data_IF_295398305342
#
_entry.id   IF_295398305342
#
_cell.length_a   1.000
_cell.length_b   1.000
_cell.length_c   1.000
_cell.angle_alpha   90.00
_cell.angle_beta   90.00
_cell.angle_gamma   90.00
#
_symmetry.space_group_name_H-M   'P 1'
#
loop_
_entity.id
_entity.type
_entity.pdbx_description
1 polymer ?
#
# COMPACT_ATOMS: atom_id res chain seq x y z
N UNK A 1 -0.89 9.72 -14.16
CA UNK A 1 -1.99 9.62 -14.34
C UNK A 1 -2.44 8.11 -13.87
N UNK A 2 -3.04 8.10 -12.38
CA UNK A 2 -3.24 7.17 -11.82
C UNK A 2 -4.06 5.87 -12.42
N UNK A 3 -3.95 4.89 -12.03
CA UNK A 3 -4.29 3.82 -13.18
C UNK A 3 -5.45 3.34 -11.85
N UNK A 4 -6.73 3.17 -12.53
CA UNK A 4 -8.19 2.71 -10.92
C UNK A 4 -8.45 1.54 -12.15
N UNK A 5 -8.59 0.18 -11.11
CA UNK A 5 -9.44 -0.75 -11.43
C UNK A 5 -11.02 -0.42 -11.20
N UNK A 6 -11.90 -1.09 -11.89
CA UNK A 6 -13.27 -0.69 -12.25
C UNK A 6 -14.23 -1.41 -11.10
N UNK A 7 -13.40 -2.64 -11.01
CA UNK A 7 -13.56 -3.47 -9.61
C UNK A 7 -13.62 -3.02 -8.49
N UNK A 8 -12.74 -2.46 -8.43
CA UNK A 8 -12.28 -1.64 -6.92
C UNK A 8 -13.24 -0.25 -6.47
N UNK A 9 -13.18 0.66 -8.06
CA UNK A 9 -14.41 1.43 -7.72
C UNK A 9 -15.39 1.45 -7.72
N UNK A 10 -16.17 -0.11 -7.92
CA UNK A 10 -17.41 -0.17 -7.14
C UNK A 10 -17.43 -0.34 -5.94
N UNK A 11 -16.51 -0.44 -4.80
CA UNK A 11 -16.56 -1.09 -3.56
C UNK A 11 -16.68 0.97 -2.44
N UNK A 12 -17.97 0.47 -1.95
CA UNK A 12 -18.36 2.04 -1.40
C UNK A 12 -17.21 1.93 -0.33
N UNK A 13 -17.07 3.49 -0.27
CA UNK A 13 -15.87 4.23 0.95
C UNK A 13 -14.41 3.09 1.05
N UNK A 14 -14.20 2.44 -0.36
CA UNK A 14 -12.74 2.22 -0.91
C UNK A 14 -11.82 2.96 -1.44
N UNK A 15 -11.20 3.26 -1.29
CA UNK A 15 -10.25 4.13 -2.70
C UNK A 15 -9.08 3.37 -2.50
N UNK A 16 -8.86 3.52 -4.02
CA UNK A 16 -7.30 2.98 -4.78
C UNK A 16 -7.02 3.65 -5.87
N UNK A 17 -5.85 3.12 -5.65
CA UNK A 17 -4.88 4.01 -7.25
C UNK A 17 -3.61 2.82 -7.41
N UNK A 18 -3.47 2.81 -8.74
CA UNK A 18 -2.07 2.24 -9.32
C UNK A 18 -1.22 3.59 -9.77
N UNK A 19 -0.19 3.75 -9.36
CA UNK A 19 0.48 5.09 -9.13
C UNK A 19 1.33 5.00 -10.66
N UNK A 20 1.37 5.87 -11.43
CA UNK A 20 2.84 5.78 -12.29
C UNK A 20 3.97 6.35 -11.94
N UNK A 21 5.13 6.66 -12.28
CA UNK A 21 6.05 7.07 -12.12
C UNK A 21 6.45 8.46 -11.33
N UNK A 22 5.68 9.38 -11.95
CA UNK A 22 5.41 10.80 -11.62
C UNK A 22 4.62 10.85 -10.40
N UNK A 23 3.42 10.36 -10.10
CA UNK A 23 2.83 10.21 -8.98
C UNK A 23 3.48 9.28 -7.71
N UNK A 24 4.01 8.64 -7.92
CA UNK A 24 4.73 7.52 -7.26
C UNK A 24 5.51 8.71 -6.36
N UNK A 25 6.73 9.63 -6.81
CA UNK A 25 7.55 10.72 -6.81
C UNK A 25 6.84 11.65 -5.96
N UNK A 26 5.86 11.85 -6.03
CA UNK A 26 4.90 12.88 -5.20
C UNK A 26 4.18 12.52 -4.09
N UNK A 27 4.44 11.07 -3.94
CA UNK A 27 3.34 10.23 -2.97
C UNK A 27 3.76 10.40 -1.59
N UNK A 28 2.71 10.85 -0.43
CA UNK A 28 3.54 11.30 0.97
C UNK A 28 3.62 9.94 1.86
N UNK A 29 4.51 9.06 1.35
CA UNK A 29 5.18 7.74 2.10
C UNK A 29 5.04 7.58 3.67
N UNK A 30 5.03 8.49 4.36
CA UNK A 30 4.93 9.09 5.32
C UNK A 30 3.42 8.98 5.78
N UNK A 31 2.15 8.65 4.94
CA UNK A 31 0.84 8.21 5.69
C UNK A 31 0.44 6.31 5.59
N UNK A 32 1.64 5.60 4.26
CA UNK A 32 1.32 4.49 4.13
C UNK A 32 1.87 3.57 6.03
N UNK A 33 0.95 2.31 6.10
CA UNK A 33 1.51 1.36 6.50
C UNK A 33 3.17 1.08 6.45
N UNK A 34 3.70 1.20 7.28
CA UNK A 34 5.09 0.72 6.70
C UNK A 34 5.92 -0.65 6.47
N UNK A 35 5.95 -1.13 5.81
CA UNK A 35 6.78 -2.14 5.60
C UNK A 35 8.31 -2.28 5.04
N UNK A 36 9.07 -3.13 5.11
CA UNK A 36 10.12 -3.55 4.73
C UNK A 36 9.71 -4.45 3.44
N UNK A 37 9.52 -4.55 1.96
CA UNK A 37 9.51 -5.91 1.23
C UNK A 37 10.65 -6.33 1.23
N UNK A 38 10.91 -7.69 1.11
CA UNK A 38 11.71 -8.39 0.84
C UNK A 38 11.85 -9.78 0.15
N UNK A 39 10.89 -9.48 -0.82
CA UNK A 39 10.42 -10.50 -1.52
C UNK A 39 10.23 -11.84 -1.27
N UNK A 40 9.51 -11.97 0.67
CA UNK A 40 9.05 -12.58 0.86
C UNK A 40 7.35 -13.23 0.58
N UNK A 41 7.18 -13.71 1.44
CA UNK A 41 5.50 -14.48 1.67
C UNK A 41 4.93 -14.01 2.90
N UNK A 42 5.79 -13.35 3.48
CA UNK A 42 5.18 -12.43 4.53
C UNK A 42 3.93 -11.55 4.78
N UNK A 43 2.74 -11.95 5.23
CA UNK A 43 1.58 -10.59 5.59
C UNK A 43 1.44 -9.51 6.96
N UNK A 44 1.66 -8.60 7.15
CA UNK A 44 1.86 -7.71 7.91
C UNK A 44 0.35 -7.16 8.53
N UNK A 45 -0.32 -7.85 9.52
CA UNK A 45 -1.46 -7.02 10.16
C UNK A 45 -1.24 -5.60 10.48
N UNK A 46 -1.21 -4.25 10.00
CA UNK A 46 -1.09 -2.80 10.82
C UNK A 46 -2.09 -2.63 11.45
N UNK A 47 -2.14 -2.50 12.97
CA UNK A 47 -3.13 -1.95 13.54
C UNK A 47 -2.45 -0.86 14.68
N UNK A 48 -1.53 0.07 14.56
CA UNK A 48 -0.95 0.92 14.83
C UNK A 48 0.89 1.27 14.31
N UNK A 49 1.30 2.68 14.39
CA UNK A 49 2.55 2.46 14.11
C UNK A 49 4.04 1.66 14.99
N UNK A 50 4.50 1.45 14.17
CA UNK A 50 5.74 0.55 15.27
C UNK A 50 7.09 1.39 14.81
N UNK A 51 8.25 1.18 16.30
CA UNK A 51 8.98 1.76 16.07
C UNK A 51 10.08 1.27 14.93
N UNK A 52 10.08 0.27 14.14
CA UNK A 52 11.08 -0.42 12.95
C UNK A 52 9.86 -0.71 11.91
N UNK A 53 10.08 -0.77 10.86
CA UNK A 53 9.15 -1.73 9.37
C UNK A 53 10.00 -2.79 9.39
N UNK A 54 8.32 -3.63 9.76
CA UNK A 54 8.69 -5.45 10.39
C UNK A 54 8.96 -5.56 8.22
N UNK A 55 9.27 -6.85 7.88
CA UNK A 55 9.63 -7.19 6.83
C UNK A 55 8.81 -8.11 6.25
N UNK A 56 7.99 -7.42 5.69
CA UNK A 56 6.57 -8.45 4.82
C UNK A 56 6.74 -7.84 3.64
N UNK A 57 5.67 -8.28 3.05
CA UNK A 57 5.56 -7.77 1.29
C UNK A 57 4.48 -7.69 1.27
N UNK A 58 3.20 -8.01 1.69
CA UNK A 58 1.93 -7.50 1.76
C UNK A 58 1.19 -6.62 3.26
N UNK A 59 0.39 -6.15 3.28
CA UNK A 59 0.06 -5.09 4.37
C UNK A 59 -2.09 -5.63 4.29
N UNK A 60 -1.97 -5.88 5.81
CA UNK A 60 -3.61 -5.23 5.31
C UNK A 60 -4.01 -4.83 7.27
N UNK A 61 -5.34 -4.13 7.14
CA UNK A 61 -5.54 -3.41 7.89
C UNK A 61 -7.19 -3.31 8.25
N UNK A 62 -7.86 -3.24 9.63
CA UNK A 62 -9.30 -2.83 9.76
C UNK A 62 -9.13 -1.19 10.28
N UNK A 63 -8.21 -0.76 9.96
CA UNK A 63 -7.93 1.02 11.01
C UNK A 63 -8.52 1.45 10.01
N UNK A 64 -9.47 2.17 9.74
CA UNK A 64 -10.22 3.30 8.67
C UNK A 64 -9.53 4.13 8.63
N UNK A 65 -9.59 4.52 7.39
CA UNK A 65 -8.35 5.96 6.95
C UNK A 65 -6.87 5.24 6.73
N UNK A 66 -6.34 4.35 7.32
CA UNK A 66 -5.00 4.14 6.96
C UNK A 66 -4.96 3.43 5.54
N UNK A 67 -3.44 4.03 4.67
CA UNK A 67 -3.41 3.71 3.53
C UNK A 67 -2.54 2.37 3.98
N UNK A 68 -3.03 1.43 2.75
CA UNK A 68 -1.72 0.23 2.84
C UNK A 68 -1.61 0.28 1.43
N UNK A 69 -0.29 -0.30 0.91
CA UNK A 69 -0.01 -0.31 -0.55
C UNK A 69 1.31 -1.21 -0.33
N UNK A 70 2.25 -1.04 -1.50
CA UNK A 70 3.41 -2.08 -1.87
C UNK A 70 3.88 -1.14 -2.94
N UNK A 71 5.01 -1.04 -3.11
CA UNK A 71 6.25 -0.57 -4.04
C UNK A 71 6.85 -1.48 -5.04
N UNK A 72 6.21 -1.35 -6.30
CA UNK A 72 7.35 -2.03 -7.32
C UNK A 72 7.56 -1.01 -8.20
N UNK A 73 8.20 -1.60 -9.21
CA UNK A 73 8.66 -1.14 -10.31
C UNK A 73 9.06 -2.40 -11.39
N UNK A 74 8.26 -3.46 -11.21
CA UNK A 74 8.46 -4.57 -12.26
C UNK A 74 7.62 -5.84 -12.13
N UNK A 75 7.78 -5.90 -10.28
CA UNK A 75 6.40 -6.76 -9.78
C UNK A 75 5.21 -6.34 -9.82
N UNK A 76 4.17 -7.47 -9.45
CA UNK A 76 2.95 -7.48 -9.83
C UNK A 76 2.24 -6.81 -8.37
N UNK A 77 1.87 -5.61 -8.20
CA UNK A 77 1.50 -5.13 -7.06
C UNK A 77 0.02 -5.61 -6.37
#
# INVERSE_FOLDING_TARGET
MAYTSRLLNAIPGIRHAFLDVHETAAFPYAELAPVKLVHGNEVHHYQQPLPTRPHADAVFTAVAGQKVGVVTADCLP
#
